data_IF_478236579866
#
_entry.id   IF_478236579866
#
_cell.length_a   1.000
_cell.length_b   1.000
_cell.length_c   1.000
_cell.angle_alpha   90.00
_cell.angle_beta   90.00
_cell.angle_gamma   90.00
#
_symmetry.space_group_name_H-M   'P 1'
#
loop_
_entity.id
_entity.type
_entity.pdbx_description
1 polymer ?
#
# COMPACT_ATOMS: atom_id res chain seq x y z
N UNK A 1 -26.91 41.33 13.85
CA UNK A 1 -26.49 40.23 13.68
C UNK A 1 -26.42 40.00 12.47
N UNK A 2 -25.07 40.39 12.02
CA UNK A 2 -24.27 40.09 10.63
C UNK A 2 -23.81 38.86 10.37
N UNK A 3 -24.46 38.42 9.13
CA UNK A 3 -24.03 37.05 8.63
C UNK A 3 -22.96 37.16 8.10
N UNK A 4 -21.70 35.87 8.18
CA UNK A 4 -20.84 36.54 7.68
C UNK A 4 -20.63 36.00 6.23
N UNK A 5 -19.62 36.64 5.40
CA UNK A 5 -19.37 36.66 3.82
C UNK A 5 -19.49 34.88 3.78
N UNK A 6 -19.57 34.54 2.52
CA UNK A 6 -19.31 32.89 2.01
C UNK A 6 -17.74 33.42 1.93
N UNK A 7 -17.43 32.13 2.34
CA UNK A 7 -15.79 31.80 2.05
C UNK A 7 -15.61 32.07 0.74
N UNK A 8 -14.46 32.56 0.26
CA UNK A 8 -13.78 32.84 -1.06
C UNK A 8 -13.45 30.74 -1.62
N UNK A 9 -14.25 30.53 -2.84
CA UNK A 9 -13.96 29.31 -3.72
C UNK A 9 -12.34 29.17 -3.36
N UNK A 10 -12.05 27.52 -2.75
CA UNK A 10 -10.41 27.10 -2.89
C UNK A 10 -10.16 27.13 -4.32
N UNK A 11 -8.98 27.45 -4.27
CA UNK A 11 -8.38 27.41 -6.20
C UNK A 11 -8.32 26.20 -6.58
N UNK A 12 -8.80 25.98 -7.74
CA UNK A 12 -9.37 25.44 -8.33
C UNK A 12 -7.68 24.14 -8.62
N UNK A 13 -7.31 23.15 -7.89
CA UNK A 13 -6.69 22.34 -8.49
C UNK A 13 -5.65 21.74 -9.49
N UNK A 14 -4.64 22.56 -9.99
CA UNK A 14 -4.25 22.17 -11.18
C UNK A 14 -3.22 21.20 -10.72
N UNK A 15 -3.88 20.15 -11.36
CA UNK A 15 -2.91 18.82 -11.33
C UNK A 15 -1.55 19.02 -12.41
N UNK A 16 -0.49 18.50 -11.80
CA UNK A 16 0.29 18.42 -12.62
C UNK A 16 0.28 18.49 -13.71
N UNK A 17 0.59 18.61 -14.58
CA UNK A 17 0.67 18.41 -16.39
C UNK A 17 2.17 17.20 -16.54
N UNK A 18 1.93 15.71 -16.44
CA UNK A 18 2.65 14.95 -16.50
C UNK A 18 3.07 14.54 -18.50
N UNK A 19 3.80 15.10 -18.59
CA UNK A 19 3.67 15.13 -19.94
C UNK A 19 4.05 13.76 -20.98
N UNK A 20 3.98 12.95 -20.23
CA UNK A 20 4.17 11.51 -20.74
C UNK A 20 3.30 10.57 -19.67
N UNK A 21 2.08 9.62 -20.21
CA UNK A 21 1.84 8.48 -19.18
C UNK A 21 2.98 7.88 -19.11
N UNK A 22 3.52 7.38 -17.69
CA UNK A 22 4.80 6.07 -17.87
C UNK A 22 3.76 5.06 -18.29
N UNK A 23 4.64 3.89 -18.99
CA UNK A 23 4.16 2.88 -19.47
C UNK A 23 3.49 2.40 -18.20
N UNK A 24 2.65 1.54 -18.07
CA UNK A 24 2.17 0.89 -16.69
C UNK A 24 3.09 -0.15 -16.91
N UNK A 25 3.79 -1.31 -15.25
CA UNK A 25 4.70 -1.61 -15.71
C UNK A 25 3.65 -2.97 -15.49
N UNK A 26 4.56 -4.43 -15.72
CA UNK A 26 3.07 -5.11 -15.65
C UNK A 26 3.66 -6.44 -14.64
N UNK A 27 2.58 -7.32 -14.31
CA UNK A 27 3.59 -8.01 -13.14
C UNK A 27 4.23 -9.23 -13.66
N UNK A 28 4.13 -9.75 -15.09
CA UNK A 28 4.93 -10.20 -16.20
C UNK A 28 6.43 -9.50 -16.59
N UNK A 29 6.48 -8.39 -16.04
CA UNK A 29 7.74 -7.42 -16.67
C UNK A 29 8.46 -7.39 -15.65
N UNK A 30 8.47 -8.24 -14.02
CA UNK A 30 9.27 -8.21 -12.89
C UNK A 30 10.26 -9.15 -13.45
N UNK A 31 11.53 -7.90 -13.33
CA UNK A 31 12.80 -8.94 -13.21
C UNK A 31 13.58 -9.10 -11.81
N UNK A 32 14.58 -9.94 -11.52
CA UNK A 32 15.29 -10.13 -10.51
C UNK A 32 15.54 -8.83 -9.99
N UNK A 33 16.60 -8.32 -10.71
CA UNK A 33 16.72 -6.49 -10.55
C UNK A 33 15.85 -5.69 -10.01
N UNK A 34 14.81 -5.94 -10.39
CA UNK A 34 13.22 -4.89 -9.49
C UNK A 34 13.37 -5.93 -7.94
N UNK A 35 13.30 -6.87 -7.69
CA UNK A 35 12.79 -7.78 -6.67
C UNK A 35 14.35 -7.27 -5.59
N UNK A 36 15.48 -7.16 -6.27
CA UNK A 36 16.40 -6.98 -5.06
C UNK A 36 16.67 -5.36 -5.15
N UNK A 37 15.67 -4.64 -5.72
CA UNK A 37 15.27 -2.87 -5.27
C UNK A 37 14.73 -2.83 -4.30
N UNK A 38 13.34 -3.66 -4.57
CA UNK A 38 12.02 -4.35 -3.33
C UNK A 38 12.94 -4.44 -2.09
N UNK A 39 13.84 -5.55 -1.87
CA UNK A 39 14.49 -6.31 -1.39
C UNK A 39 15.23 -4.88 0.11
N UNK A 40 15.97 -4.15 -1.10
CA UNK A 40 16.60 -2.98 -0.51
C UNK A 40 15.90 -2.14 0.21
N UNK A 41 14.83 -1.26 -0.21
CA UNK A 41 13.86 -0.37 -0.01
C UNK A 41 13.38 -1.20 1.37
N UNK A 42 12.72 -2.19 1.19
CA UNK A 42 11.99 -2.83 2.48
C UNK A 42 12.83 -2.68 3.59
N UNK A 43 14.31 -3.43 3.24
CA UNK A 43 15.38 -3.25 4.58
C UNK A 43 15.71 -1.80 5.08
N UNK A 44 15.85 -0.71 4.05
CA UNK A 44 15.82 0.55 4.43
C UNK A 44 14.87 0.98 5.62
N UNK A 45 13.44 0.87 4.79
CA UNK A 45 12.39 0.89 5.69
C UNK A 45 12.33 0.07 7.09
N UNK A 46 12.60 -1.19 7.03
CA UNK A 46 12.76 -1.91 8.70
C UNK A 46 13.93 -1.35 9.20
N UNK A 47 15.11 -0.81 9.14
CA UNK A 47 15.90 -0.21 9.68
C UNK A 47 15.29 1.69 10.32
N UNK A 48 13.84 2.04 10.27
CA UNK A 48 13.19 2.91 10.76
C UNK A 48 11.71 2.87 11.76
N UNK A 49 11.58 1.08 11.61
CA UNK A 49 11.16 0.50 12.46
C UNK A 49 11.10 1.13 14.16
N UNK A 50 9.17 1.72 14.66
CA UNK A 50 9.61 1.80 15.79
C UNK A 50 9.15 0.90 16.84
N UNK A 51 9.11 -0.04 17.14
CA UNK A 51 8.95 -1.52 18.13
C UNK A 51 9.36 -2.05 19.34
N UNK A 52 9.33 -0.55 20.32
CA UNK A 52 9.80 -0.99 21.85
C UNK A 52 9.45 -1.98 22.28
N UNK A 53 7.97 -2.46 21.91
CA UNK A 53 7.77 -3.41 23.37
C UNK A 53 7.80 -5.02 22.59
N UNK A 54 7.80 -5.01 20.84
CA UNK A 54 8.10 -6.64 20.27
C UNK A 54 9.73 -6.72 20.28
N UNK A 55 10.63 -5.34 19.94
CA UNK A 55 11.47 -5.72 19.63
C UNK A 55 11.74 -6.26 18.25
N UNK A 56 10.70 -6.38 17.39
CA UNK A 56 10.61 -7.09 16.19
C UNK A 56 10.20 -6.00 14.79
N UNK A 57 11.13 -5.79 14.44
CA UNK A 57 11.14 -4.73 13.39
C UNK A 57 10.64 -5.65 12.19
N UNK A 58 9.79 -4.85 11.39
CA UNK A 58 9.11 -4.89 9.67
C UNK A 58 9.66 -4.32 8.80
N UNK A 59 10.27 -4.32 8.20
CA UNK A 59 9.88 -2.95 6.50
C UNK A 59 9.30 -4.10 4.99
N UNK A 60 8.63 -2.80 4.51
CA UNK A 60 8.16 -3.38 3.31
C UNK A 60 7.88 -2.51 2.29
N UNK A 61 8.08 -2.67 1.03
CA UNK A 61 8.40 -2.22 -0.13
C UNK A 61 7.39 -2.35 -1.46
N UNK A 62 6.72 -1.43 -2.11
CA UNK A 62 5.76 -1.64 -2.97
C UNK A 62 6.43 -1.32 -4.19
N UNK A 63 6.33 -1.75 -5.52
CA UNK A 63 6.58 -1.14 -6.80
C UNK A 63 4.98 -0.98 -7.27
N UNK A 64 5.03 0.52 -7.49
CA UNK A 64 3.87 1.09 -8.24
C UNK A 64 3.68 0.76 -10.06
N UNK A 65 2.76 1.05 -10.42
CA UNK A 65 2.47 0.84 -11.76
C UNK A 65 2.70 1.82 -12.91
N UNK A 66 3.49 2.93 -12.02
CA UNK A 66 4.11 4.22 -12.30
C UNK A 66 5.67 4.27 -12.27
N UNK A 67 6.50 2.70 -11.86
CA UNK A 67 7.90 2.80 -11.73
C UNK A 67 8.27 2.77 -10.55
N UNK A 68 7.62 3.64 -9.89
CA UNK A 68 8.23 4.04 -8.36
C UNK A 68 8.03 2.68 -7.39
N UNK A 69 9.31 3.33 -6.47
CA UNK A 69 9.39 2.12 -5.29
C UNK A 69 8.41 3.16 -4.20
N UNK A 70 7.82 2.94 -3.03
CA UNK A 70 7.06 2.84 -2.05
C UNK A 70 7.30 1.94 -0.53
N UNK A 71 7.67 2.63 0.67
CA UNK A 71 8.22 2.06 1.68
C UNK A 71 7.69 1.76 2.66
N UNK A 72 7.89 1.35 3.53
CA UNK A 72 6.81 1.30 4.52
C UNK A 72 7.21 0.53 6.35
N UNK A 73 7.31 1.07 7.34
CA UNK A 73 7.56 0.51 8.19
C UNK A 73 6.99 0.09 9.94
N UNK A 74 6.84 -0.82 10.27
CA UNK A 74 6.34 -1.35 11.48
C UNK A 74 6.04 0.16 12.76
N UNK A 75 5.13 0.46 13.08
CA UNK A 75 5.25 1.35 13.91
C UNK A 75 4.15 1.59 15.63
N UNK A 76 4.99 0.88 16.15
CA UNK A 76 4.19 0.09 17.67
C UNK A 76 3.57 1.07 18.56
N UNK A 77 2.72 0.99 19.12
CA UNK A 77 2.48 1.60 19.83
C UNK A 77 1.79 0.90 21.90
N UNK A 78 1.83 1.95 22.62
CA UNK A 78 1.14 1.47 23.83
C UNK A 78 0.00 0.54 23.82
N UNK A 79 -1.14 1.39 23.31
CA UNK A 79 -2.37 1.01 22.77
C UNK A 79 -2.48 -0.32 21.80
N UNK A 80 -2.17 -1.12 21.89
CA UNK A 80 -1.54 -2.38 20.63
C UNK A 80 -2.44 -2.50 19.68
N UNK A 81 -3.57 -1.93 19.87
CA UNK A 81 -4.75 -1.47 19.16
C UNK A 81 -4.92 -0.49 17.70
N UNK A 82 -3.87 0.43 18.15
CA UNK A 82 -3.19 1.27 17.01
C UNK A 82 -1.56 1.16 16.68
N UNK A 83 -1.56 0.00 16.94
CA UNK A 83 -0.14 -0.41 16.01
C UNK A 83 -0.40 -0.28 14.40
N UNK A 84 0.41 0.18 13.66
CA UNK A 84 0.56 0.28 12.46
C UNK A 84 1.50 -1.24 11.94
N UNK A 85 1.29 -2.08 11.36
CA UNK A 85 1.87 -2.83 10.25
C UNK A 85 2.59 -1.88 9.09
N UNK A 86 3.43 -2.78 8.83
CA UNK A 86 4.85 -1.66 8.08
C UNK A 86 3.78 -1.38 6.23
N UNK A 87 3.28 -2.54 5.73
CA UNK A 87 2.52 -2.46 4.86
C UNK A 87 1.12 -1.14 5.08
N UNK A 88 0.63 -0.56 5.92
CA UNK A 88 -0.10 0.17 6.37
C UNK A 88 0.84 1.77 6.30
N UNK A 89 1.43 1.58 6.92
CA UNK A 89 2.86 2.40 6.58
C UNK A 89 3.07 2.87 5.38
N UNK A 90 2.89 1.76 3.79
CA UNK A 90 3.48 2.15 2.39
C UNK A 90 1.94 2.36 2.31
N UNK A 91 1.09 2.03 2.84
CA UNK A 91 -0.78 2.33 1.77
C UNK A 91 -0.29 3.83 1.54
N UNK A 92 0.00 4.21 3.14
CA UNK A 92 0.03 5.86 3.49
C UNK A 92 1.09 6.66 2.12
N UNK A 93 2.08 5.76 2.28
CA UNK A 93 3.42 6.69 1.06
C UNK A 93 2.42 6.37 -0.13
N UNK A 94 2.29 5.32 -0.72
CA UNK A 94 1.88 5.65 -1.77
C UNK A 94 0.81 6.76 -2.30
N UNK A 95 -0.40 7.02 -1.10
CA UNK A 95 -1.30 7.95 -1.47
C UNK A 95 -0.51 9.24 -1.68
N UNK A 96 0.64 9.66 -0.52
CA UNK A 96 1.24 10.77 -0.24
C UNK A 96 1.89 10.82 -1.54
N UNK A 97 2.66 10.37 -2.39
CA UNK A 97 3.18 10.47 -3.46
C UNK A 97 2.75 10.10 -4.91
N UNK A 98 1.43 10.50 -4.70
CA UNK A 98 0.71 10.73 -5.87
C UNK A 98 -0.50 9.12 -5.93
N UNK A 99 -0.76 8.34 -5.21
CA UNK A 99 -1.48 7.03 -5.71
C UNK A 99 -0.73 5.89 -6.39
N UNK A 100 -2.12 5.27 -7.60
CA UNK A 100 -1.23 4.59 -8.13
C UNK A 100 -1.70 3.18 -7.70
N UNK A 101 -1.48 2.07 -8.46
CA UNK A 101 -1.30 0.52 -8.41
C UNK A 101 -0.53 -0.11 -7.76
N UNK A 102 -0.09 -1.31 -6.59
CA UNK A 102 1.00 -1.68 -6.53
C UNK A 102 0.64 -2.92 -7.31
N UNK A 103 1.98 -3.38 -8.14
CA UNK A 103 2.11 -4.07 -8.98
C UNK A 103 2.64 -5.47 -8.40
N UNK A 104 3.84 -4.63 -7.28
CA UNK A 104 4.95 -5.79 -6.44
C UNK A 104 4.96 -5.35 -5.18
N UNK A 105 4.91 -6.23 -4.63
CA UNK A 105 5.41 -6.36 -3.19
C UNK A 105 6.20 -7.09 -1.96
N UNK A 106 7.38 -6.71 -1.18
CA UNK A 106 8.23 -7.27 -0.36
C UNK A 106 8.13 -7.06 0.36
N UNK A 107 8.48 -8.01 1.65
CA UNK A 107 8.53 -7.68 3.26
C UNK A 107 9.31 -8.63 3.74
N UNK A 108 10.11 -7.81 4.80
CA UNK A 108 10.87 -8.56 5.20
C UNK A 108 11.16 -8.10 7.11
N UNK A 109 11.57 -9.18 7.92
CA UNK A 109 11.83 -9.31 8.93
C UNK A 109 13.15 -8.49 9.53
N UNK A 110 13.46 -8.24 10.97
CA UNK A 110 14.93 -8.03 11.62
C UNK A 110 15.92 -8.39 11.05
N UNK A 111 16.01 -9.29 10.40
CA UNK A 111 17.14 -10.22 9.95
C UNK A 111 17.56 -9.85 8.44
N UNK A 112 16.30 -9.07 7.82
CA UNK A 112 16.33 -9.03 6.28
C UNK A 112 15.83 -10.35 5.81
N UNK A 113 15.41 -11.68 6.14
CA UNK A 113 14.67 -12.49 5.84
C UNK A 113 12.83 -11.77 5.05
N UNK A 114 12.41 -12.77 3.93
CA UNK A 114 11.10 -12.19 3.43
C UNK A 114 9.90 -13.00 4.26
N UNK A 115 9.19 -12.29 4.70
CA UNK A 115 8.03 -12.30 5.97
C UNK A 115 6.63 -12.21 5.19
N UNK A 116 5.75 -12.92 5.68
CA UNK A 116 4.32 -12.88 5.36
C UNK A 116 3.61 -12.10 6.03
N UNK A 117 2.99 -11.45 5.07
CA UNK A 117 2.40 -10.73 5.77
C UNK A 117 1.12 -11.15 5.99
N UNK A 118 0.63 -10.47 7.29
CA UNK A 118 -0.76 -11.15 7.93
C UNK A 118 -2.01 -10.77 7.23
N UNK A 119 -3.10 -11.51 7.65
CA UNK A 119 -4.36 -11.26 6.93
C UNK A 119 -4.88 -9.83 6.89
N UNK A 120 -4.97 -9.06 7.82
CA UNK A 120 -5.42 -7.56 7.53
C UNK A 120 -4.75 -6.77 6.69
N UNK A 121 -3.24 -7.23 6.38
CA UNK A 121 -2.26 -5.94 5.23
C UNK A 121 -2.80 -6.90 4.27
N UNK A 122 -2.94 -8.41 3.89
CA UNK A 122 -3.30 -9.01 2.56
C UNK A 122 -4.48 -8.03 2.26
N UNK A 123 -5.41 -8.12 3.07
CA UNK A 123 -6.99 -7.09 2.60
C UNK A 123 -6.57 -5.90 2.07
N UNK A 124 -5.22 -5.06 2.62
CA UNK A 124 -5.12 -3.55 2.79
C UNK A 124 -4.31 -4.37 1.52
N UNK A 125 -3.59 -5.00 1.23
CA UNK A 125 -2.50 -4.93 -0.49
C UNK A 125 -3.95 -5.11 -1.20
N UNK A 126 -4.63 -6.15 -0.98
CA UNK A 126 -5.29 -6.45 -2.39
C UNK A 126 -6.37 -5.21 -2.72
N UNK A 127 -6.83 -4.12 -1.94
CA UNK A 127 -7.73 -3.40 -2.14
C UNK A 127 -6.73 -2.36 -3.48
N UNK A 128 -5.08 -2.40 -3.08
CA UNK A 128 -4.26 -1.58 -3.52
C UNK A 128 -3.22 -1.94 -4.65
N UNK A 129 -3.69 -3.27 -5.13
CA UNK A 129 -2.73 -4.09 -6.03
C UNK A 129 -3.55 -4.57 -6.82
N UNK A 130 -5.00 -5.49 -6.24
CA UNK A 130 -5.86 -6.33 -6.91
C UNK A 130 -5.28 -8.06 -7.31
N UNK A 131 -6.00 -9.01 -7.56
CA UNK A 131 -5.89 -10.12 -7.86
C UNK A 131 -3.91 -10.53 -8.43
N UNK A 132 -3.80 -9.34 -9.26
CA UNK A 132 -2.36 -9.59 -10.21
C UNK A 132 -1.51 -8.95 -9.41
N UNK A 133 -1.40 -8.37 -8.09
CA UNK A 133 -0.41 -7.86 -7.57
C UNK A 133 0.37 -9.28 -7.17
N UNK A 134 1.92 -9.24 -6.98
CA UNK A 134 2.63 -9.66 -6.97
C UNK A 134 3.25 -9.84 -5.58
N UNK A 135 2.85 -11.30 -4.53
CA UNK A 135 3.95 -10.73 -3.29
C UNK A 135 4.66 -12.01 -3.67
N UNK A 136 5.95 -11.60 -2.61
CA UNK A 136 7.04 -12.13 -2.20
C UNK A 136 6.81 -12.93 -1.63
N UNK A 137 6.50 -14.34 -1.51
CA UNK A 137 6.83 -15.40 -0.01
C UNK A 137 7.70 -15.86 -0.05
N UNK A 138 7.96 -16.44 1.39
CA UNK A 138 8.93 -17.66 1.75
C UNK A 138 9.23 -18.95 0.76
N UNK A 139 7.62 -18.72 0.12
CA UNK A 139 7.36 -20.23 -0.44
C UNK A 139 7.69 -20.14 -1.88
N UNK A 140 7.70 -18.70 -2.72
CA UNK A 140 7.97 -18.04 -3.90
C UNK A 140 7.07 -17.12 -4.06
N UNK A 141 7.56 -16.57 -5.00
CA UNK A 141 6.49 -15.42 -5.99
C UNK A 141 4.92 -15.98 -5.95
N UNK A 142 4.30 -15.07 -5.83
CA UNK A 142 2.57 -15.78 -5.86
C UNK A 142 2.16 -14.55 -6.09
N UNK A 143 0.95 -14.44 -6.95
CA UNK A 143 -0.48 -13.30 -7.26
C UNK A 143 -1.18 -13.50 -5.97
N UNK A 144 -1.91 -12.05 -5.24
CA UNK A 144 -2.82 -12.00 -4.79
C UNK A 144 -3.92 -13.15 -4.36
N UNK A 145 -4.36 -13.04 -5.73
CA UNK A 145 -5.31 -14.51 -5.31
C UNK A 145 -4.78 -15.84 -5.60
N UNK A 146 -3.92 -15.83 -5.29
CA UNK A 146 -3.64 -17.16 -4.44
C UNK A 146 -3.05 -16.97 -2.88
N UNK A 147 -2.58 -16.04 -3.03
CA UNK A 147 -2.04 -15.16 -1.20
C UNK A 147 -3.47 -15.15 -0.27
N UNK A 148 -4.62 -14.55 -1.05
CA UNK A 148 -5.62 -14.23 -0.71
C UNK A 148 -6.95 -14.93 -1.60
N UNK A 149 -7.43 -16.28 -1.34
CA UNK A 149 -8.18 -16.44 -1.92
C UNK A 149 -9.77 -16.24 -1.17
N UNK A 150 -10.61 -16.34 -2.63
CA UNK A 150 -12.11 -15.82 -2.33
C UNK A 150 -12.50 -15.08 -1.19
N UNK A 151 -11.77 -13.42 -1.16
CA UNK A 151 -11.74 -12.39 -0.52
C UNK A 151 -12.51 -11.62 -1.02
N UNK A 152 -12.84 -10.88 0.11
CA UNK A 152 -13.71 -9.68 0.33
C UNK A 152 -12.96 -8.37 -0.75
N UNK A 153 -14.21 -8.57 -1.63
CA UNK A 153 -13.36 -6.71 -2.29
C UNK A 153 -15.02 -6.09 -2.74
N UNK A 154 -14.75 -4.97 -3.75
CA UNK A 154 -15.47 -4.05 -4.17
C UNK A 154 -17.13 -4.92 -4.94
N UNK A 155 -16.47 -5.79 -5.62
CA UNK A 155 -17.33 -6.40 -6.52
C UNK A 155 -18.79 -6.75 -4.89
N UNK A 156 -18.25 -7.31 -3.95
CA UNK A 156 -19.63 -7.70 -2.96
C UNK A 156 -20.39 -6.32 -2.59
N UNK A 157 -19.95 -5.22 -2.83
CA UNK A 157 -20.38 -4.03 -2.21
C UNK A 157 -21.54 -3.05 -3.67
N UNK A 158 -21.39 -3.92 -5.11
CA UNK A 158 -22.11 -3.55 -6.14
C UNK A 158 -23.34 -4.43 -5.72
N UNK A 159 -24.14 -3.04 -6.08
CA UNK A 159 -25.62 -2.78 -5.60
C UNK A 159 -26.33 -2.59 -4.38
N UNK A 160 -25.39 -2.82 -3.43
CA UNK A 160 -25.55 -1.95 -1.88
C UNK A 160 -25.99 -0.27 -2.02
N UNK A 161 -27.24 -0.19 -2.25
CA UNK A 161 -27.87 1.48 -2.20
C UNK A 161 -26.80 2.27 -1.30
N UNK A 162 -26.22 3.27 -1.43
CA UNK A 162 -25.70 3.66 -0.53
C UNK A 162 -26.39 4.71 0.25
N UNK A 163 -26.77 4.40 1.27
CA UNK A 163 -27.77 5.64 2.25
C UNK A 163 -27.22 7.24 2.54
N UNK A 164 -26.32 7.41 1.31
CA UNK A 164 -25.76 9.06 1.23
C UNK A 164 -26.77 9.56 -0.48
N UNK A 165 -27.40 8.57 -1.42
CA UNK A 165 -27.83 9.15 -2.62
C UNK A 165 -29.77 8.96 -2.50
N UNK A 166 -29.97 8.44 -0.77
CA UNK A 166 -31.18 9.00 -0.32
C UNK A 166 -31.84 10.36 0.48
N UNK A 167 -30.66 11.05 0.49
CA UNK A 167 -31.10 12.65 1.42
C UNK A 167 -30.64 13.73 0.56
N UNK A 168 -30.30 14.02 -0.33
CA UNK A 168 -30.61 14.97 -1.61
C UNK A 168 -31.59 15.28 -2.59
#
# INVERSE_FOLDING_TARGET
>A
MTVPEPRASAPESTAPVWSEEPTPVCPEDLSEGTWELLRAEAKRAMARAYVPYSNYPVGAAGLVDDGRIVGGCNIENASFGVTLCAECSLVSELFMTGGGRLVAFDCVDGEGKTLVPCGRCRQLLLEHGGNDLVINMPSGRAPMSVVLPEAFGPDHLAGTPSEHEAKH
#
